data_IF_371756782072
#
_entry.id   IF_371756782072
#
_cell.length_a   1.000
_cell.length_b   1.000
_cell.length_c   1.000
_cell.angle_alpha   90.00
_cell.angle_beta   90.00
_cell.angle_gamma   90.00
#
_symmetry.space_group_name_H-M   'P 1'
#
loop_
_entity.id
_entity.type
_entity.pdbx_description
1 polymer ?
#
# COMPACT_ATOMS: atom_id res chain seq x y z
N UNK A 1 -10.12 19.82 -3.56
CA UNK A 1 -8.91 20.73 -3.53
C UNK A 1 -7.33 19.48 -4.26
N UNK A 2 -7.38 20.58 -5.12
CA UNK A 2 -5.78 19.63 -6.25
C UNK A 2 -4.80 20.72 -5.82
N UNK A 3 -3.91 19.85 -4.95
CA UNK A 3 -2.84 20.92 -4.63
C UNK A 3 -1.11 20.78 -5.13
N UNK A 4 -1.54 19.64 -5.98
CA UNK A 4 -0.32 18.79 -6.28
C UNK A 4 0.26 19.69 -7.58
N UNK A 5 1.56 20.32 -7.31
CA UNK A 5 2.50 20.88 -8.30
C UNK A 5 2.84 20.29 -9.70
N UNK A 6 2.37 20.37 -10.91
CA UNK A 6 2.88 19.50 -11.91
C UNK A 6 4.07 20.39 -12.65
N UNK A 7 5.29 20.00 -13.04
CA UNK A 7 6.33 20.63 -13.78
C UNK A 7 6.21 19.91 -14.98
N UNK A 8 6.92 20.18 -16.40
CA UNK A 8 6.77 19.61 -17.67
C UNK A 8 8.03 18.43 -17.57
N UNK A 9 8.18 17.19 -17.47
CA UNK A 9 8.45 16.35 -17.14
C UNK A 9 8.23 14.93 -16.46
N UNK A 10 7.20 15.52 -15.53
CA UNK A 10 6.83 14.45 -14.49
C UNK A 10 5.74 13.73 -14.89
N UNK A 11 5.97 12.42 -14.64
CA UNK A 11 5.24 11.57 -14.73
C UNK A 11 3.63 11.11 -14.09
N UNK A 12 2.82 11.46 -14.94
CA UNK A 12 1.75 11.47 -14.64
C UNK A 12 0.89 9.86 -14.28
N UNK A 13 0.74 9.26 -13.39
CA UNK A 13 -0.22 7.55 -13.49
C UNK A 13 -1.62 7.83 -12.54
N UNK A 14 -2.19 7.01 -13.18
CA UNK A 14 -3.86 7.09 -12.79
C UNK A 14 -4.83 6.16 -13.13
N UNK A 15 -5.24 5.78 -12.73
CA UNK A 15 -6.19 4.95 -12.11
C UNK A 15 -7.86 5.36 -11.90
N UNK A 16 -8.73 4.46 -11.65
CA UNK A 16 -10.37 4.37 -11.33
C UNK A 16 -10.26 5.56 -9.69
N UNK A 17 -9.43 5.46 -8.91
CA UNK A 17 -9.30 5.74 -7.83
C UNK A 17 -8.61 7.27 -7.66
N UNK A 18 -7.38 7.50 -8.19
CA UNK A 18 -6.66 8.65 -8.42
C UNK A 18 -5.39 9.01 -9.32
N UNK A 19 -5.32 9.94 -9.16
CA UNK A 19 -3.71 10.25 -9.99
C UNK A 19 -3.06 11.07 -9.12
N UNK A 20 -1.92 10.23 -9.86
CA UNK A 20 -0.41 9.98 -9.08
C UNK A 20 0.62 11.49 -9.87
N UNK A 21 1.70 11.85 -9.05
CA UNK A 21 2.63 12.77 -10.21
C UNK A 21 3.85 12.19 -9.52
N UNK A 22 4.55 12.14 -10.30
CA UNK A 22 5.81 11.20 -10.04
C UNK A 22 7.17 11.97 -10.43
N UNK A 23 8.09 12.55 -9.74
CA UNK A 23 8.97 13.32 -10.01
C UNK A 23 10.03 11.96 -11.10
N UNK A 24 10.91 12.38 -11.86
CA UNK A 24 11.54 11.45 -12.70
C UNK A 24 12.58 10.83 -11.89
N UNK A 25 13.31 11.62 -11.56
CA UNK A 25 14.29 11.15 -10.34
C UNK A 25 13.61 10.24 -9.43
N UNK A 26 12.67 10.31 -8.94
CA UNK A 26 12.30 9.21 -8.33
C UNK A 26 11.29 7.93 -8.71
N UNK A 27 11.09 7.56 -9.82
CA UNK A 27 10.08 7.22 -10.48
C UNK A 27 11.29 5.79 -10.69
N UNK A 28 12.29 5.52 -10.73
CA UNK A 28 13.27 4.22 -10.71
C UNK A 28 13.05 3.57 -9.65
N UNK A 29 13.47 4.06 -8.80
CA UNK A 29 13.23 3.26 -7.19
C UNK A 29 11.65 3.52 -6.61
N UNK A 30 10.99 4.36 -7.33
CA UNK A 30 9.39 3.96 -6.56
C UNK A 30 9.04 2.89 -7.79
N UNK A 31 9.35 2.91 -8.87
CA UNK A 31 8.47 1.22 -9.90
C UNK A 31 9.60 0.09 -8.97
N UNK A 32 10.27 0.26 -8.38
CA UNK A 32 11.09 -1.12 -7.69
C UNK A 32 10.32 -1.65 -6.44
N UNK A 33 9.86 -0.09 -5.88
CA UNK A 33 9.44 -0.40 -4.27
C UNK A 33 8.00 -0.86 -4.76
N UNK A 34 7.40 0.39 -5.80
CA UNK A 34 5.70 -0.12 -6.01
C UNK A 34 5.39 -1.87 -6.78
N UNK A 35 6.51 -2.74 -6.87
CA UNK A 35 6.16 -3.77 -7.59
C UNK A 35 7.35 -4.69 -6.31
N UNK A 36 7.33 -4.44 -5.59
CA UNK A 36 8.09 -5.21 -4.01
C UNK A 36 6.66 -5.73 -3.17
N UNK A 37 5.87 -4.27 -3.45
CA UNK A 37 4.60 -3.82 -2.79
C UNK A 37 3.37 -4.75 -3.47
N UNK A 38 3.13 -4.52 -4.76
CA UNK A 38 2.39 -5.40 -5.35
C UNK A 38 2.21 -6.73 -5.33
N UNK A 39 3.71 -7.30 -5.45
CA UNK A 39 4.25 -8.78 -5.16
C UNK A 39 3.71 -9.35 -3.50
N UNK A 40 3.94 -9.14 -2.43
CA UNK A 40 3.14 -9.16 -1.41
C UNK A 40 1.91 -9.01 -1.18
N UNK A 41 1.18 -8.00 -1.78
CA UNK A 41 -0.05 -7.90 -2.03
C UNK A 41 -1.04 -9.35 -2.67
N UNK A 42 -0.15 -9.56 -3.46
CA UNK A 42 -0.80 -10.78 -4.55
C UNK A 42 -0.72 -11.84 -3.58
N UNK A 43 0.07 -11.88 -3.08
CA UNK A 43 0.55 -13.19 -2.02
C UNK A 43 -0.42 -12.95 -0.89
N UNK A 44 -1.15 -12.25 -0.09
CA UNK A 44 -2.07 -11.51 0.86
C UNK A 44 -2.88 -11.94 0.48
N UNK A 45 -3.66 -11.70 -1.14
CA UNK A 45 -4.86 -11.94 -1.67
C UNK A 45 -5.23 -13.40 -2.45
N UNK A 46 -3.98 -14.14 -2.56
CA UNK A 46 -4.32 -15.66 -2.56
C UNK A 46 -4.19 -15.96 -1.42
N UNK A 47 -3.72 -15.74 0.06
CA UNK A 47 -4.37 -16.23 1.30
C UNK A 47 -5.53 -16.57 1.53
N UNK A 48 -6.07 -14.66 1.44
CA UNK A 48 -7.32 -14.74 1.83
C UNK A 48 -8.59 -15.82 1.07
N UNK A 49 -7.71 -15.53 -0.87
CA UNK A 49 -8.62 -16.53 -1.33
C UNK A 49 -8.61 -18.17 -1.31
N UNK A 50 -7.70 -18.41 -0.47
CA UNK A 50 -7.30 -20.00 -0.14
C UNK A 50 -8.04 -19.91 1.27
N UNK A 51 -8.53 -19.34 1.94
CA UNK A 51 -8.84 -19.63 2.84
C UNK A 51 -7.85 -19.39 3.92
N UNK A 52 -7.13 -19.48 3.93
CA UNK A 52 -5.76 -18.97 5.17
C UNK A 52 -5.65 -17.85 5.44
N UNK A 53 -6.84 -16.67 5.07
CA UNK A 53 -6.88 -15.43 5.38
C UNK A 53 -5.39 -14.50 5.22
N UNK A 54 -5.81 -13.47 6.27
CA UNK A 54 -4.69 -12.48 6.33
C UNK A 54 -4.04 -12.32 7.84
N UNK A 55 -2.96 -13.16 7.85
CA UNK A 55 -2.24 -12.84 9.37
C UNK A 55 -1.52 -11.77 9.85
N UNK A 56 -1.87 -10.87 10.36
CA UNK A 56 -1.35 -9.82 11.03
C UNK A 56 -0.93 -9.88 12.49
N UNK A 57 0.39 -10.43 12.49
CA UNK A 57 0.41 -10.72 14.26
C UNK A 57 1.02 -9.47 14.43
N UNK A 58 1.56 -8.50 13.88
CA UNK A 58 2.23 -6.64 14.43
C UNK A 58 0.94 -6.26 15.02
N UNK A 59 -0.54 -6.26 14.50
CA UNK A 59 -1.57 -5.88 15.07
C UNK A 59 -1.84 -6.63 16.77
N UNK A 60 -2.05 -7.58 16.24
CA UNK A 60 -2.57 -8.18 17.75
C UNK A 60 -1.60 -7.99 18.49
N UNK A 61 -0.08 -7.83 18.57
CA UNK A 61 1.23 -7.30 19.50
C UNK A 61 0.51 -5.88 19.91
N UNK A 62 0.03 -4.94 19.03
CA UNK A 62 -0.23 -3.47 19.36
C UNK A 62 -1.60 -3.77 20.23
N UNK A 63 -2.38 -4.46 19.84
CA UNK A 63 -3.59 -4.22 20.66
C UNK A 63 -3.55 -4.93 21.84
N UNK A 64 -2.38 -6.17 22.62
CA UNK A 64 -2.27 -6.56 23.38
C UNK A 64 -1.44 -5.52 24.57
N UNK A 65 -0.50 -4.59 23.60
CA UNK A 65 0.43 -3.12 24.18
C UNK A 65 -0.90 -1.81 24.78
N UNK A 66 -1.70 -1.88 23.86
CA UNK A 66 -2.70 -0.97 23.89
C UNK A 66 -3.94 -0.94 24.83
N UNK A 67 -3.53 -2.76 25.58
CA UNK A 67 -4.50 -3.42 26.85
C UNK A 67 -6.06 -3.00 26.12
N UNK A 68 -6.16 -3.67 24.98
CA UNK A 68 -7.70 -3.67 24.57
C UNK A 68 -8.54 -4.61 25.16
N UNK A 69 -9.97 -4.82 25.16
CA UNK A 69 -10.41 -5.97 26.03
C UNK A 69 -11.75 -6.30 24.81
N UNK A 70 -11.48 -7.81 24.42
CA UNK A 70 -12.26 -8.43 23.73
C UNK A 70 -13.47 -8.46 24.55
N UNK A 71 -14.28 -7.86 23.55
CA UNK A 71 -15.96 -8.01 23.55
C UNK A 71 -16.43 -9.36 22.65
N UNK A 72 -17.05 -10.23 23.54
CA UNK A 72 -18.35 -11.28 22.34
C UNK A 72 -18.95 -10.69 21.84
#
# INVERSE_FOLDING_TARGET
>A
MGGQVICPGDILVGDGDSILVIKPEDAGELAKAAAAVKLKEEGQLAGIHAGKGFPRPFVDQILEQIGVEYVD
#
